data_IF_685855142535
#
_entry.id   IF_685855142535
#
_cell.length_a   1.000
_cell.length_b   1.000
_cell.length_c   1.000
_cell.angle_alpha   90.00
_cell.angle_beta   90.00
_cell.angle_gamma   90.00
#
_symmetry.space_group_name_H-M   'P 1'
#
loop_
_entity.id
_entity.type
_entity.pdbx_description
1 polymer ?
#
# COMPACT_ATOMS: atom_id res chain seq x y z
N UNK A 1 -10.10 -5.38 19.86
CA UNK A 1 -9.89 -5.51 18.09
C UNK A 1 -10.72 -5.04 17.24
N UNK A 2 -10.39 -4.00 16.52
CA UNK A 2 -11.75 -3.17 15.41
C UNK A 2 -11.49 -3.55 14.16
N UNK A 3 -11.49 -5.24 13.91
CA UNK A 3 -11.41 -5.78 12.24
C UNK A 3 -12.43 -4.68 11.71
N UNK A 4 -13.76 -3.83 11.68
CA UNK A 4 -14.19 -2.96 11.02
C UNK A 4 -13.44 -1.60 11.02
N UNK A 5 -12.93 -1.42 11.98
CA UNK A 5 -11.87 0.03 11.60
C UNK A 5 -11.05 -0.56 10.42
N UNK A 6 -10.31 -1.38 10.85
CA UNK A 6 -9.24 -2.01 9.52
C UNK A 6 -9.97 -1.93 8.71
N UNK A 7 -10.98 -2.58 8.09
CA UNK A 7 -11.66 -2.61 7.17
C UNK A 7 -11.82 -1.17 6.31
N UNK A 8 -12.56 -0.37 6.60
CA UNK A 8 -12.59 0.76 6.91
C UNK A 8 -11.42 1.82 6.25
N UNK A 9 -9.94 1.98 6.93
CA UNK A 9 -8.92 1.82 7.14
C UNK A 9 -8.80 2.13 5.12
N UNK A 10 -8.81 0.64 4.92
CA UNK A 10 -8.16 -0.20 3.93
C UNK A 10 -9.09 0.21 2.71
N UNK A 11 -10.54 0.44 2.81
CA UNK A 11 -11.16 0.89 1.83
C UNK A 11 -10.77 2.36 1.61
N UNK A 12 -11.18 3.17 2.54
CA UNK A 12 -9.97 4.26 2.32
C UNK A 12 -9.33 4.59 1.41
N UNK A 13 -7.77 3.78 1.99
CA UNK A 13 -6.98 3.69 1.06
C UNK A 13 -7.12 3.50 -0.22
N UNK A 14 -7.97 2.34 -0.81
CA UNK A 14 -8.43 1.68 -1.59
C UNK A 14 -8.68 3.07 -3.03
N UNK A 15 -9.39 3.92 -2.01
CA UNK A 15 -10.35 4.66 -2.41
C UNK A 15 -9.20 6.28 -2.78
N UNK A 16 -8.35 6.29 -1.91
CA UNK A 16 -7.29 7.50 -1.83
C UNK A 16 -6.67 6.57 -3.33
N UNK A 17 -6.03 5.56 -3.69
CA UNK A 17 -4.85 5.19 -4.45
C UNK A 17 -5.54 4.80 -5.86
N UNK A 18 -7.24 4.87 -6.40
CA UNK A 18 -7.85 4.37 -7.05
C UNK A 18 -9.06 5.30 -7.57
N UNK A 19 -9.54 6.09 -7.01
CA UNK A 19 -10.41 7.08 -6.84
C UNK A 19 -9.84 8.38 -7.61
N UNK A 20 -8.38 8.60 -7.32
CA UNK A 20 -8.06 9.59 -8.08
C UNK A 20 -7.55 9.45 -9.25
N UNK A 21 -7.46 10.18 -10.17
CA UNK A 21 -7.16 10.54 -11.51
C UNK A 21 -5.79 9.59 -11.37
N UNK A 22 -5.55 9.17 -12.60
CA UNK A 22 -4.23 8.53 -12.21
C UNK A 22 -3.28 9.43 -12.97
N UNK A 23 -3.45 10.49 -13.88
CA UNK A 23 -2.95 11.60 -13.75
C UNK A 23 -2.55 12.66 -12.82
N UNK A 24 -2.84 12.28 -11.68
CA UNK A 24 -2.64 13.40 -10.66
C UNK A 24 -1.20 13.26 -9.98
N UNK A 25 -0.36 14.20 -9.78
CA UNK A 25 0.66 14.27 -8.88
C UNK A 25 0.92 13.61 -7.91
N UNK A 26 -1.02 13.60 -7.21
CA UNK A 26 -0.68 13.62 -5.85
C UNK A 26 -0.22 12.15 -5.22
N UNK A 27 -0.46 11.23 -6.21
CA UNK A 27 0.31 9.73 -6.17
C UNK A 27 1.71 9.46 -6.18
N UNK A 28 2.38 11.04 -7.68
CA UNK A 28 3.63 10.46 -7.56
C UNK A 28 4.74 11.24 -6.26
N UNK A 29 3.62 12.04 -5.60
CA UNK A 29 4.50 12.55 -4.37
C UNK A 29 4.29 11.43 -3.30
N UNK A 30 3.35 10.58 -3.15
CA UNK A 30 2.77 9.87 -1.88
C UNK A 30 3.55 9.02 -1.67
N UNK A 31 3.98 8.82 -0.82
CA UNK A 31 4.68 7.77 0.22
C UNK A 31 4.14 7.12 1.59
N UNK A 32 3.81 5.59 1.16
CA UNK A 32 2.81 4.87 2.57
C UNK A 32 3.87 4.18 3.49
N UNK A 33 3.30 3.93 4.37
CA UNK A 33 4.29 3.43 5.85
C UNK A 33 3.81 1.88 5.76
N UNK A 34 4.59 1.30 6.26
CA UNK A 34 4.52 -0.47 6.14
C UNK A 34 2.94 -0.89 6.64
N UNK A 35 2.72 0.13 7.78
CA UNK A 35 1.14 -0.53 8.08
C UNK A 35 -0.04 -0.31 7.15
N UNK A 36 0.07 0.82 6.32
CA UNK A 36 -0.35 1.34 5.32
C UNK A 36 -0.88 0.10 3.95
N UNK A 37 0.69 -0.23 3.88
CA UNK A 37 0.79 -1.05 2.59
C UNK A 37 0.33 -2.51 3.17
N UNK A 38 0.38 -2.77 4.04
CA UNK A 38 0.15 -4.28 5.08
C UNK A 38 -1.56 -4.33 4.71
N UNK A 39 -2.01 -2.71 5.14
CA UNK A 39 -3.92 -2.70 5.24
C UNK A 39 -4.46 -3.32 3.72
N UNK A 40 -3.23 -2.68 2.82
CA UNK A 40 -3.69 -2.47 1.14
C UNK A 40 -3.56 -4.19 0.72
N UNK A 41 -2.49 -4.97 1.43
CA UNK A 41 -2.32 -6.22 0.62
C UNK A 41 -3.04 -7.05 1.75
N UNK A 42 -3.42 -7.29 2.79
CA UNK A 42 -4.13 -7.77 3.85
C UNK A 42 -3.38 -8.78 4.41
N UNK A 43 -2.01 -8.45 4.78
CA UNK A 43 -0.74 -9.36 5.03
C UNK A 43 -0.26 -8.50 6.49
N UNK A 44 0.50 -9.19 7.05
CA UNK A 44 1.43 -8.36 8.23
C UNK A 44 2.45 -7.34 7.76
N UNK A 45 2.91 -6.44 8.93
CA UNK A 45 3.72 -5.39 8.30
C UNK A 45 4.69 -6.27 8.19
N UNK A 46 5.41 -7.57 9.30
CA UNK A 46 6.63 -8.23 8.95
C UNK A 46 6.86 -8.45 7.48
N UNK A 47 5.56 -9.26 6.97
CA UNK A 47 5.45 -9.60 5.52
C UNK A 47 5.82 -8.96 4.73
N UNK A 48 5.25 -7.01 4.71
CA UNK A 48 5.58 -6.07 3.65
C UNK A 48 7.01 -5.73 3.87
N UNK A 49 7.67 -5.73 5.39
CA UNK A 49 9.09 -5.45 5.63
C UNK A 49 10.01 -6.62 4.59
N UNK A 50 9.17 -7.95 4.62
CA UNK A 50 10.01 -8.64 4.46
C UNK A 50 10.47 -8.75 2.39
N UNK A 51 9.32 -8.45 2.38
CA UNK A 51 9.02 -8.17 0.84
C UNK A 51 10.15 -7.26 0.43
N UNK A 52 10.31 -6.10 1.25
CA UNK A 52 11.11 -4.96 0.65
C UNK A 52 12.52 -5.48 0.96
N UNK A 53 13.12 -6.40 2.06
CA UNK A 53 14.01 -6.41 2.22
C UNK A 53 14.22 -7.44 1.18
N UNK A 54 13.79 -7.95 0.50
CA UNK A 54 14.15 -8.77 -0.71
C UNK A 54 13.95 -8.41 -1.95
N UNK A 55 13.99 -7.28 -1.97
CA UNK A 55 13.64 -6.54 -3.64
C UNK A 55 12.42 -6.49 -4.02
N UNK A 56 11.52 -7.21 -3.49
CA UNK A 56 10.31 -7.38 -4.37
C UNK A 56 8.92 -5.98 -4.13
N UNK A 57 9.42 -5.41 -3.36
CA UNK A 57 8.46 -4.14 -3.14
C UNK A 57 9.50 -2.98 -3.01
N UNK A 58 9.65 -2.36 -4.10
CA UNK A 58 9.71 -0.71 -3.60
C UNK A 58 10.06 0.07 -2.28
N UNK A 59 11.06 0.67 -2.13
CA UNK A 59 10.83 1.49 -0.92
C UNK A 59 11.98 2.29 -0.71
N UNK A 60 11.44 3.25 0.35
CA UNK A 60 12.93 4.31 0.48
C UNK A 60 12.90 4.39 2.24
N UNK A 61 13.83 5.13 2.77
CA UNK A 61 14.20 5.28 3.89
C UNK A 61 14.41 7.15 3.67
N UNK A 62 13.45 6.89 5.03
CA UNK A 62 13.67 8.29 5.70
C UNK A 62 14.75 8.87 6.09
N UNK A 63 15.29 9.82 6.51
CA UNK A 63 15.99 10.06 7.42
C UNK A 63 16.33 9.79 8.80
N UNK A 64 15.04 9.39 9.49
CA UNK A 64 15.37 8.81 10.41
C UNK A 64 15.10 7.18 10.67
N UNK A 65 15.09 6.57 9.64
CA UNK A 65 15.92 5.07 8.68
C UNK A 65 14.35 4.23 8.84
N UNK A 66 13.12 5.07 8.68
CA UNK A 66 11.87 3.96 8.46
C UNK A 66 11.73 3.99 7.29
N UNK A 67 11.53 3.06 6.82
CA UNK A 67 11.05 2.96 4.97
C UNK A 67 9.63 3.23 4.98
N UNK A 68 9.47 3.83 4.02
CA UNK A 68 8.22 4.33 2.74
C UNK A 68 8.13 3.80 1.27
N UNK A 69 7.09 3.46 0.81
CA UNK A 69 6.76 2.55 0.03
C UNK A 69 6.17 3.85 -1.05
N UNK A 70 6.36 4.24 -2.25
CA UNK A 70 5.76 5.24 -3.03
C UNK A 70 4.79 4.67 -3.57
N UNK A 71 3.38 5.08 -3.70
CA UNK A 71 2.12 4.64 -3.58
C UNK A 71 1.76 4.55 -5.24
N UNK A 72 2.43 5.15 -5.90
CA UNK A 72 2.30 4.49 -7.46
C UNK A 72 2.81 3.39 -7.72
N UNK A 73 3.65 3.00 -6.95
CA UNK A 73 4.02 1.33 -7.18
C UNK A 73 3.67 0.80 -6.43
N UNK A 74 3.00 0.93 -5.34
CA UNK A 74 2.04 0.36 -4.56
C UNK A 74 0.86 -0.33 -5.46
N UNK A 75 0.31 0.84 -6.03
CA UNK A 75 -0.88 0.69 -6.93
C UNK A 75 -0.48 -0.18 -7.40
N UNK A 76 0.28 -0.56 -8.69
CA UNK A 76 0.29 -1.38 -9.83
C UNK A 76 0.57 -2.43 -9.13
N UNK A 77 1.45 -2.70 -8.58
CA UNK A 77 1.35 -4.16 -7.91
C UNK A 77 0.39 -4.28 -7.22
N UNK A 78 -0.69 -3.98 -6.45
CA UNK A 78 -2.15 -4.27 -6.11
C UNK A 78 -3.08 -4.50 -7.51
N UNK A 79 -2.82 -4.21 -8.22
CA UNK A 79 -3.31 -4.20 -9.89
C UNK A 79 -2.84 -5.68 -10.28
N UNK A 80 -1.82 -5.39 -10.49
CA UNK A 80 -1.14 -6.82 -10.84
C UNK A 80 -1.60 -8.08 -10.07
N UNK A 81 -1.63 -7.85 -8.49
CA UNK A 81 -1.71 -9.32 -8.08
C UNK A 81 -3.62 -9.40 -7.97
N UNK A 82 -4.62 -8.62 -8.10
CA UNK A 82 -5.89 -8.51 -8.40
C UNK A 82 -6.40 -8.24 -6.98
N UNK A 83 -5.33 -7.70 -5.81
CA UNK A 83 -5.85 -7.52 -4.95
C UNK A 83 -6.77 -6.18 -4.73
N UNK A 84 -7.05 -5.47 -5.47
CA UNK A 84 -7.88 -4.19 -5.56
C UNK A 84 -9.36 -4.62 -5.37
N UNK A 85 -9.90 -5.83 -5.88
CA UNK A 85 -10.80 -6.26 -6.19
C UNK A 85 -11.79 -7.75 -5.33
N UNK A 86 -12.30 -6.89 -4.18
CA UNK A 86 -13.06 -8.09 -2.90
C UNK A 86 -13.71 -8.98 -3.32
N UNK A 87 -13.95 -9.22 -4.78
CA UNK A 87 -14.24 -10.55 -5.72
C UNK A 87 -13.00 -11.39 -6.05
N UNK A 88 -12.36 -10.84 -6.02
CA UNK A 88 -10.71 -11.86 -6.55
C UNK A 88 -10.62 -13.05 -5.43
N UNK A 89 -11.46 -14.22 -5.70
CA UNK A 89 -10.65 -14.99 -4.36
C UNK A 89 -9.75 -15.46 -4.91
#
# INVERSE_FOLDING_TARGET
>A
MDVAAKQHERENLVAELFGADPATEVLAGRLLRTREVALLFQVSERAVTDWARKGRLPSVRTPGGHRRYPADLVQQLLVQTGRTSPDTA
#
